data_IF_950837571276
#
_entry.id   IF_950837571276
#
_cell.length_a   1.000
_cell.length_b   1.000
_cell.length_c   1.000
_cell.angle_alpha   90.00
_cell.angle_beta   90.00
_cell.angle_gamma   90.00
#
_symmetry.space_group_name_H-M   'P 1'
#
loop_
_entity.id
_entity.type
_entity.pdbx_description
1 polymer ?
#
# COMPACT_ATOMS: atom_id res chain seq x y z
N UNK A 1 -13.10 -35.69 -70.20
CA UNK A 1 -12.83 -33.87 -70.06
C UNK A 1 -12.41 -33.85 -68.48
N UNK A 2 -11.45 -33.49 -67.37
CA UNK A 2 -11.34 -32.13 -66.98
C UNK A 2 -11.27 -33.63 -65.27
N UNK A 3 -9.92 -33.55 -64.84
CA UNK A 3 -9.16 -33.23 -63.64
C UNK A 3 -9.96 -32.11 -62.55
N UNK A 4 -10.25 -32.06 -61.62
CA UNK A 4 -10.50 -31.29 -60.64
C UNK A 4 -10.35 -31.97 -59.11
N UNK A 5 -9.53 -31.61 -58.02
CA UNK A 5 -9.61 -30.65 -57.76
C UNK A 5 -10.46 -30.67 -56.15
N UNK A 6 -10.67 -30.72 -54.45
CA UNK A 6 -9.15 -30.72 -53.96
C UNK A 6 -9.40 -31.54 -52.60
N UNK A 7 -7.94 -31.31 -52.28
CA UNK A 7 -8.04 -31.95 -50.87
C UNK A 7 -8.38 -30.68 -49.77
N UNK A 8 -8.39 -31.23 -48.44
CA UNK A 8 -8.24 -30.03 -47.14
C UNK A 8 -9.77 -29.75 -46.74
N UNK A 9 -9.58 -30.56 -45.38
CA UNK A 9 -10.45 -29.95 -44.47
C UNK A 9 -10.71 -31.06 -43.60
N UNK A 10 -9.95 -31.41 -42.24
CA UNK A 10 -9.36 -30.09 -41.42
C UNK A 10 -8.59 -30.76 -40.42
N UNK A 11 -6.97 -30.37 -40.56
CA UNK A 11 -6.15 -30.06 -39.62
C UNK A 11 -6.41 -29.11 -39.13
N UNK A 12 -6.26 -29.02 -38.16
CA UNK A 12 -6.13 -27.77 -36.96
C UNK A 12 -6.31 -28.13 -35.59
N UNK A 13 -5.70 -28.88 -34.94
CA UNK A 13 -5.90 -28.58 -33.33
C UNK A 13 -5.25 -28.12 -32.92
N UNK A 14 -5.26 -26.49 -33.17
CA UNK A 14 -4.44 -25.38 -32.34
C UNK A 14 -4.31 -25.61 -31.23
N UNK A 15 -2.80 -26.34 -31.03
CA UNK A 15 -2.10 -25.89 -29.85
C UNK A 15 -2.28 -24.47 -29.09
N UNK A 16 -2.49 -24.37 -28.64
CA UNK A 16 -2.38 -23.11 -27.39
C UNK A 16 -1.34 -23.59 -26.68
N UNK A 17 -0.23 -22.89 -27.00
CA UNK A 17 1.40 -22.79 -25.74
C UNK A 17 0.77 -21.77 -25.59
N UNK A 18 0.45 -21.85 -24.12
CA UNK A 18 0.46 -21.59 -22.84
C UNK A 18 2.18 -20.53 -22.54
N UNK A 19 2.35 -19.41 -23.26
CA UNK A 19 3.05 -18.69 -22.74
C UNK A 19 3.05 -18.24 -21.51
N UNK A 20 3.70 -19.22 -20.31
CA UNK A 20 3.95 -19.17 -19.23
C UNK A 20 4.89 -17.72 -19.24
N UNK A 21 4.10 -16.55 -18.79
CA UNK A 21 5.29 -15.26 -18.94
C UNK A 21 5.57 -15.39 -17.14
N UNK A 22 6.62 -16.13 -16.93
CA UNK A 22 7.53 -15.85 -15.90
C UNK A 22 8.16 -14.33 -15.50
N UNK A 23 6.94 -13.46 -14.94
CA UNK A 23 7.25 -12.25 -14.81
C UNK A 23 7.61 -12.17 -13.07
N UNK A 24 8.81 -12.73 -13.46
CA UNK A 24 9.42 -12.93 -11.81
C UNK A 24 10.43 -11.64 -11.56
N UNK A 25 10.30 -10.79 -12.58
CA UNK A 25 10.36 -9.20 -11.86
C UNK A 25 9.60 -8.89 -11.12
N UNK A 26 9.89 -9.03 -9.11
CA UNK A 26 9.70 -8.48 -8.18
C UNK A 26 9.56 -6.89 -9.17
N UNK A 27 8.52 -6.34 -9.01
CA UNK A 27 8.02 -4.90 -8.72
C UNK A 27 8.48 -4.22 -7.59
N UNK A 28 9.75 -3.45 -8.03
CA UNK A 28 10.21 -2.72 -6.62
C UNK A 28 9.47 -1.72 -6.45
N UNK A 29 8.64 -2.01 -5.88
CA UNK A 29 7.31 -0.81 -5.09
C UNK A 29 7.93 -0.35 -4.12
N UNK A 30 6.95 0.92 -4.04
CA UNK A 30 7.44 2.16 -3.12
C UNK A 30 6.64 1.46 -1.97
N UNK A 31 7.95 1.46 -0.88
CA UNK A 31 7.70 1.23 0.70
C UNK A 31 6.92 2.24 1.16
N UNK A 32 6.04 2.94 2.24
CA UNK A 32 5.28 4.03 2.11
C UNK A 32 5.23 3.62 3.97
N UNK A 33 6.41 4.46 4.54
CA UNK A 33 5.93 4.36 6.23
C UNK A 33 5.31 5.44 6.84
N UNK A 34 4.68 5.70 7.71
CA UNK A 34 4.27 6.82 8.20
C UNK A 34 4.31 6.95 9.70
N UNK A 35 4.99 8.27 10.00
CA UNK A 35 5.30 8.27 11.57
C UNK A 35 3.77 9.32 12.04
N UNK A 36 3.08 9.31 12.94
CA UNK A 36 2.82 9.87 13.75
C UNK A 36 3.29 11.10 15.11
N UNK A 37 3.35 11.83 14.76
CA UNK A 37 4.19 13.12 15.78
C UNK A 37 3.34 12.85 17.04
N UNK A 38 4.19 13.23 18.69
CA UNK A 38 3.78 13.29 19.49
C UNK A 38 3.23 14.89 19.79
N UNK A 39 2.12 15.24 20.42
CA UNK A 39 1.51 16.19 20.32
C UNK A 39 2.36 16.96 21.39
N UNK A 40 2.69 18.56 20.96
CA UNK A 40 3.60 19.46 22.02
C UNK A 40 2.44 20.14 22.74
N UNK A 41 3.16 20.64 23.78
CA UNK A 41 2.11 21.64 24.54
C UNK A 41 1.31 22.61 24.42
N UNK A 42 2.25 23.42 23.37
CA UNK A 42 1.49 24.55 22.40
C UNK A 42 0.38 23.67 21.64
N UNK A 43 0.72 22.78 21.10
CA UNK A 43 -0.82 22.08 20.77
C UNK A 43 -2.07 21.97 21.12
N UNK A 44 -2.00 21.62 22.35
CA UNK A 44 -2.79 21.73 23.62
C UNK A 44 -3.51 23.03 24.49
N UNK A 45 -2.71 24.23 24.39
CA UNK A 45 -2.37 25.32 24.54
C UNK A 45 -3.21 26.31 23.96
N UNK A 46 -3.38 25.92 22.59
CA UNK A 46 -3.68 26.46 21.21
C UNK A 46 -5.09 25.97 20.90
N UNK A 47 -5.53 25.07 21.68
CA UNK A 47 -6.68 24.25 20.94
C UNK A 47 -7.68 24.97 21.53
N UNK A 48 -8.75 25.83 20.87
CA UNK A 48 -9.70 26.40 21.00
C UNK A 48 -10.72 25.01 21.27
N UNK A 49 -11.56 24.72 22.64
CA UNK A 49 -11.84 23.95 23.34
C UNK A 49 -13.11 23.92 22.82
N UNK A 50 -13.25 23.07 21.52
CA UNK A 50 -14.21 23.17 20.43
C UNK A 50 -14.25 22.21 19.33
N UNK A 51 -12.70 21.93 18.97
CA UNK A 51 -12.24 21.66 17.61
C UNK A 51 -11.17 20.27 18.39
N UNK A 52 -10.98 19.48 19.16
CA UNK A 52 -9.72 18.51 19.58
C UNK A 52 -10.51 17.26 19.79
N UNK A 53 -11.27 16.81 18.38
CA UNK A 53 -11.69 15.47 18.34
C UNK A 53 -11.64 14.76 17.32
N UNK A 54 -10.31 15.36 16.81
CA UNK A 54 -9.71 13.88 15.21
C UNK A 54 -8.45 13.24 16.65
N UNK A 55 -8.43 12.06 16.61
CA UNK A 55 -7.52 11.12 17.68
C UNK A 55 -6.98 10.25 16.40
N UNK A 56 -5.72 10.71 16.22
CA UNK A 56 -4.68 9.61 15.66
C UNK A 56 -4.41 8.91 16.04
N UNK A 57 -4.45 7.88 15.67
CA UNK A 57 -3.65 6.52 16.10
C UNK A 57 -3.09 5.75 15.36
N UNK A 58 -1.89 4.59 15.83
CA UNK A 58 -1.58 3.77 14.72
C UNK A 58 -2.47 2.66 15.46
N UNK A 59 -2.87 1.35 14.59
CA UNK A 59 -3.58 0.07 14.70
C UNK A 59 -2.56 -0.90 13.83
N UNK A 60 -2.31 -1.70 14.94
CA UNK A 60 -1.70 -2.80 14.47
C UNK A 60 -0.70 -2.71 13.61
N UNK A 61 0.58 -1.65 13.69
CA UNK A 61 1.81 -1.03 13.02
C UNK A 61 1.33 -0.49 11.66
N UNK A 62 0.20 -0.98 10.87
CA UNK A 62 -0.03 -1.45 9.58
C UNK A 62 -0.94 0.00 9.09
N UNK A 63 -1.77 0.55 10.51
CA UNK A 63 -3.40 1.26 9.73
C UNK A 63 -3.10 2.65 10.48
N UNK A 64 -3.38 3.34 10.24
CA UNK A 64 -3.67 5.11 10.63
C UNK A 64 -4.77 4.91 10.77
N UNK A 65 -5.53 4.65 11.78
CA UNK A 65 -7.06 5.26 12.59
C UNK A 65 -7.36 6.58 12.66
N UNK A 66 -8.32 7.37 12.41
CA UNK A 66 -8.41 9.10 12.23
C UNK A 66 -10.00 8.80 12.88
N UNK A 67 -10.30 9.23 14.52
CA UNK A 67 -11.28 9.07 14.91
C UNK A 67 -11.89 10.46 15.30
N UNK A 68 -12.49 11.29 14.25
CA UNK A 68 -13.35 12.88 14.09
C UNK A 68 -14.52 12.06 15.30
N UNK A 69 -15.19 13.43 15.58
CA UNK A 69 -16.26 13.57 16.74
C UNK A 69 -17.33 12.88 16.25
N UNK A 70 -17.44 12.38 15.24
CA UNK A 70 -18.62 11.86 14.33
C UNK A 70 -18.65 10.99 13.92
N UNK A 71 -19.41 10.00 13.67
CA UNK A 71 -19.52 8.08 13.45
C UNK A 71 -18.98 8.53 11.67
N UNK A 72 -18.95 9.53 10.91
CA UNK A 72 -18.95 9.90 9.26
C UNK A 72 -17.28 10.25 9.36
N UNK A 73 -16.86 10.82 10.58
CA UNK A 73 -15.25 11.61 10.28
C UNK A 73 -14.59 10.31 10.87
N UNK A 74 -14.72 9.08 10.73
CA UNK A 74 -13.66 8.05 11.15
C UNK A 74 -13.15 7.81 9.31
N UNK A 75 -11.61 7.62 9.47
CA UNK A 75 -10.94 7.47 8.09
C UNK A 75 -9.68 6.39 8.67
N UNK A 76 -9.77 5.06 7.89
CA UNK A 76 -9.01 3.95 7.94
C UNK A 76 -8.06 4.09 6.88
N UNK A 77 -6.47 4.11 6.87
CA UNK A 77 -5.57 3.99 6.01
C UNK A 77 -4.39 3.11 6.29
N UNK A 78 -4.44 2.11 5.37
CA UNK A 78 -3.10 1.09 5.64
C UNK A 78 -1.92 1.41 4.57
N UNK A 79 -1.10 0.80 5.20
CA UNK A 79 0.82 1.73 4.93
C UNK A 79 1.31 0.47 5.14
N UNK A 80 2.79 0.20 4.54
CA UNK A 80 3.71 -0.82 4.55
C UNK A 80 3.86 -0.47 6.37
N UNK A 81 4.04 0.81 6.73
CA UNK A 81 3.88 0.53 8.32
C UNK A 81 3.86 1.70 8.75
N UNK A 82 3.16 1.83 9.77
CA UNK A 82 2.84 2.84 10.64
C UNK A 82 3.58 3.11 12.25
N UNK A 83 4.41 3.90 12.71
CA UNK A 83 4.93 4.44 13.62
C UNK A 83 3.71 5.66 14.99
N UNK A 84 3.88 5.00 16.05
CA UNK A 84 2.85 5.74 16.99
C UNK A 84 3.83 6.56 17.31
N UNK A 85 3.91 7.76 18.49
CA UNK A 85 4.12 9.07 19.09
C UNK A 85 5.41 8.41 19.35
N UNK A 86 5.39 7.32 20.22
CA UNK A 86 6.41 6.59 21.12
C UNK A 86 7.50 6.96 20.29
N UNK A 87 7.40 6.52 18.65
CA UNK A 87 8.33 5.88 17.90
C UNK A 87 9.92 7.23 17.93
N UNK A 88 11.25 6.66 18.07
CA UNK A 88 12.25 7.45 17.94
C UNK A 88 13.02 7.12 16.31
N UNK A 89 14.01 8.26 16.33
CA UNK A 89 14.32 8.70 15.18
C UNK A 89 15.39 7.21 14.66
N UNK A 90 15.69 6.15 15.83
CA UNK A 90 16.39 5.54 15.40
C UNK A 90 15.31 4.06 14.99
N UNK A 91 14.00 4.42 15.78
CA UNK A 91 12.77 3.32 14.87
C UNK A 91 12.54 3.85 13.79
N UNK A 92 12.48 4.79 13.15
CA UNK A 92 12.23 4.96 12.17
C UNK A 92 13.49 4.76 10.87
N UNK A 93 14.83 5.34 11.60
CA UNK A 93 16.12 4.61 10.90
C UNK A 93 16.07 3.34 10.20
N UNK A 94 16.00 2.16 11.44
CA UNK A 94 16.03 0.64 11.35
C UNK A 94 14.75 0.53 10.06
N UNK A 95 13.92 1.08 9.88
CA UNK A 95 12.91 0.60 8.35
C UNK A 95 13.33 1.11 7.48
N UNK A 96 13.95 2.46 7.08
CA UNK A 96 14.35 2.98 5.64
C UNK A 96 15.95 3.00 5.68
N UNK A 97 16.84 2.26 6.74
CA UNK A 97 18.36 1.63 6.58
C UNK A 97 18.64 0.66 4.82
N UNK A 98 17.54 0.04 5.12
CA UNK A 98 17.70 -1.01 3.64
C UNK A 98 17.00 -0.20 3.23
N UNK A 99 16.53 0.96 2.49
CA UNK A 99 16.26 1.91 1.13
C UNK A 99 17.46 2.49 0.97
N UNK A 100 18.15 2.86 1.75
CA UNK A 100 19.39 4.31 2.21
C UNK A 100 20.64 3.35 1.94
N UNK A 101 20.82 2.11 1.79
CA UNK A 101 22.33 1.60 1.58
C UNK A 101 21.69 1.09 -0.10
N UNK A 102 22.68 1.97 -0.48
CA UNK A 102 23.20 1.71 -2.25
C UNK A 102 24.86 1.48 -2.17
#
# INVERSE_FOLDING_TARGET
AINGASQQSQNREEEEEDIKIENDQVLDTIKVLVRIRPIISLEIENADHRDVEAIIEADKGKEVVIKGSEARHKLRCTFDQVLGPESTQCDVYNHVSECAKQ
#
